data_IF_861907378358
#
_entry.id   IF_861907378358
#
_cell.length_a   1.000
_cell.length_b   1.000
_cell.length_c   1.000
_cell.angle_alpha   90.00
_cell.angle_beta   90.00
_cell.angle_gamma   90.00
#
_symmetry.space_group_name_H-M   'P 1'
#
loop_
_entity.id
_entity.type
_entity.pdbx_description
1 polymer ?
#
# COMPACT_ATOMS: atom_id res chain seq x y z
N UNK A 1 -19.83 -10.21 -12.03
CA UNK A 1 -18.78 -9.28 -12.40
C UNK A 1 -18.13 -10.16 -13.61
N UNK A 2 -17.38 -8.86 -14.51
CA UNK A 2 -16.85 -9.92 -15.71
C UNK A 2 -15.70 -9.12 -15.72
N UNK A 3 -14.08 -9.48 -15.17
CA UNK A 3 -13.23 -9.06 -15.45
C UNK A 3 -12.24 -9.10 -16.82
N UNK A 4 -11.88 -8.15 -17.41
CA UNK A 4 -11.38 -7.72 -18.50
C UNK A 4 -10.03 -7.86 -18.23
N UNK A 5 -9.16 -8.28 -19.32
CA UNK A 5 -7.58 -8.30 -19.01
C UNK A 5 -7.11 -6.62 -19.09
N UNK A 6 -6.37 -6.73 -18.23
CA UNK A 6 -5.58 -4.87 -17.60
C UNK A 6 -4.25 -5.17 -17.85
N UNK A 7 -3.43 -4.25 -17.59
CA UNK A 7 -2.33 -3.76 -17.43
C UNK A 7 -2.19 -3.56 -15.59
N UNK A 8 -1.02 -3.69 -15.16
CA UNK A 8 -0.77 -3.36 -13.90
C UNK A 8 0.72 -2.92 -14.10
N UNK A 9 1.18 -1.48 -13.43
CA UNK A 9 2.26 -1.16 -13.56
C UNK A 9 2.80 -0.86 -11.97
N UNK A 10 3.88 -1.37 -11.29
CA UNK A 10 4.25 -1.67 -10.24
C UNK A 10 5.88 -0.81 -9.81
N UNK A 11 5.93 -0.25 -8.54
CA UNK A 11 7.12 0.05 -7.79
C UNK A 11 7.50 0.13 -6.78
N UNK A 12 8.64 -0.74 -6.09
CA UNK A 12 8.69 -0.70 -4.45
C UNK A 12 10.10 -0.39 -4.09
N UNK A 13 10.45 0.32 -3.03
CA UNK A 13 11.84 0.81 -2.44
C UNK A 13 11.85 0.49 -0.93
N UNK A 14 13.29 0.49 -0.91
CA UNK A 14 13.85 0.55 0.34
C UNK A 14 15.12 1.64 0.56
N UNK A 15 15.11 2.04 1.51
CA UNK A 15 15.71 2.64 1.96
C UNK A 15 16.90 2.99 3.11
N UNK A 16 17.70 2.63 3.52
CA UNK A 16 17.97 2.98 5.09
C UNK A 16 18.77 4.46 5.28
N UNK A 17 17.95 4.93 6.15
CA UNK A 17 18.52 6.16 7.04
C UNK A 17 19.45 6.06 7.98
N UNK A 18 19.75 5.22 8.63
CA UNK A 18 20.86 4.60 9.44
C UNK A 18 20.44 3.22 9.27
N UNK A 19 21.52 2.51 9.94
CA UNK A 19 21.59 0.78 10.05
C UNK A 19 20.64 0.37 10.84
N UNK A 20 19.55 1.11 11.57
CA UNK A 20 18.64 0.54 12.77
C UNK A 20 16.78 1.25 11.68
N UNK A 21 17.19 1.88 11.05
CA UNK A 21 15.76 2.33 10.34
C UNK A 21 15.51 2.49 8.90
N UNK A 22 14.57 2.06 8.48
CA UNK A 22 14.14 1.71 7.07
C UNK A 22 12.95 2.36 6.87
N UNK A 23 13.14 2.94 5.10
CA UNK A 23 11.85 3.93 4.83
C UNK A 23 11.74 2.69 3.36
N UNK A 24 10.31 2.40 3.83
CA UNK A 24 10.28 1.35 2.71
C UNK A 24 8.64 1.48 2.41
N UNK A 25 8.45 1.33 0.92
CA UNK A 25 7.00 1.13 0.56
C UNK A 25 6.65 0.54 -1.00
N UNK A 26 5.67 0.82 -1.50
CA UNK A 26 5.13 0.32 -2.99
C UNK A 26 4.37 1.28 -3.36
N UNK A 27 4.02 1.28 -4.67
CA UNK A 27 3.14 1.90 -5.38
C UNK A 27 2.55 0.78 -6.60
N UNK A 28 1.31 0.86 -6.75
CA UNK A 28 0.83 -0.16 -7.77
C UNK A 28 -0.22 0.92 -8.69
N UNK A 29 -0.40 0.62 -9.97
CA UNK A 29 -1.81 1.17 -10.44
C UNK A 29 -1.89 -0.03 -10.88
N UNK A 30 -3.38 -0.08 -11.45
CA UNK A 30 -4.11 -1.20 -12.00
C UNK A 30 -4.86 -0.84 -13.31
N UNK A 31 -4.85 -0.94 -14.28
CA UNK A 31 -5.82 0.01 -15.47
C UNK A 31 -7.35 -0.96 -15.03
N UNK A 32 -8.45 0.02 -15.84
CA UNK A 32 -9.63 -0.84 -15.75
C UNK A 32 -9.70 -2.20 -15.65
N UNK A 33 -10.38 -2.74 -15.05
CA UNK A 33 -10.78 -4.02 -15.22
C UNK A 33 -12.15 -4.16 -15.57
N UNK A 34 -12.77 -3.64 -15.88
CA UNK A 34 -14.08 -4.14 -16.97
C UNK A 34 -15.47 -3.34 -15.74
N UNK A 35 -16.32 -3.42 -15.76
CA UNK A 35 -17.45 -3.04 -14.51
C UNK A 35 -17.30 -3.64 -13.39
N UNK A 36 -17.55 -2.16 -12.02
CA UNK A 36 -17.42 -2.73 -10.90
C UNK A 36 -19.08 -3.53 -10.50
N UNK A 37 -18.80 -3.42 -9.45
CA UNK A 37 -20.07 -3.98 -8.27
C UNK A 37 -21.24 -2.95 -8.33
N UNK A 38 -20.85 -2.02 -9.12
CA UNK A 38 -21.97 -1.27 -9.02
C UNK A 38 -23.12 -0.81 -10.54
N UNK A 39 -22.33 -2.17 -11.12
CA UNK A 39 -22.62 -2.05 -12.84
C UNK A 39 -21.73 -0.58 -13.68
N UNK A 40 -20.91 -0.19 -13.20
CA UNK A 40 -19.89 1.51 -13.56
C UNK A 40 -19.05 0.37 -13.94
N UNK A 41 -17.92 1.18 -14.96
CA UNK A 41 -17.01 1.30 -15.91
C UNK A 41 -15.41 1.53 -14.98
N UNK A 42 -15.00 0.44 -14.25
CA UNK A 42 -14.05 0.73 -13.56
C UNK A 42 -12.98 1.89 -13.92
N UNK A 43 -12.33 2.33 -13.14
CA UNK A 43 -11.12 3.47 -13.32
C UNK A 43 -9.65 2.64 -12.88
N UNK A 44 -8.47 3.38 -13.43
CA UNK A 44 -7.76 2.98 -12.82
C UNK A 44 -7.48 2.73 -11.15
N UNK A 45 -7.17 2.35 -11.02
CA UNK A 45 -7.07 1.84 -9.17
C UNK A 45 -5.50 2.67 -9.18
N UNK A 46 -5.24 3.34 -8.05
CA UNK A 46 -4.33 3.27 -7.11
C UNK A 46 -3.82 2.92 -6.25
N UNK A 47 -3.06 2.01 -5.53
CA UNK A 47 -2.47 1.64 -4.33
C UNK A 47 -0.48 2.34 -3.92
N UNK A 48 -0.57 2.82 -2.65
CA UNK A 48 0.05 3.05 -2.52
C UNK A 48 0.77 2.69 -0.96
N UNK A 49 2.00 2.18 -0.39
CA UNK A 49 1.91 1.58 0.85
C UNK A 49 3.30 2.18 1.15
N UNK A 50 3.52 3.29 2.33
CA UNK A 50 4.55 3.90 2.91
C UNK A 50 5.04 3.63 4.02
N UNK A 51 5.70 3.34 4.47
CA UNK A 51 5.74 2.68 5.83
C UNK A 51 7.71 3.33 6.32
N UNK A 52 7.99 3.55 7.35
CA UNK A 52 9.19 3.93 8.51
C UNK A 52 9.30 2.96 9.53
N UNK A 53 10.24 1.74 9.57
CA UNK A 53 10.45 0.39 10.75
C UNK A 53 11.91 1.13 10.86
N UNK A 54 12.01 0.19 12.47
CA UNK A 54 13.07 0.39 13.33
C UNK A 54 13.33 -1.09 13.71
N UNK A 55 14.49 -1.27 13.60
CA UNK A 55 14.76 -2.75 13.73
C UNK A 55 15.45 -2.39 15.06
N UNK A 56 14.34 -3.23 16.35
CA UNK A 56 14.81 -3.33 17.48
C UNK A 56 15.87 -3.80 18.37
N UNK A 57 16.55 -4.87 17.73
CA UNK A 57 17.76 -5.46 18.20
C UNK A 57 18.81 -4.30 17.97
N UNK A 58 18.95 -3.91 16.77
CA UNK A 58 19.85 -2.38 16.40
C UNK A 58 19.75 -2.00 17.78
N UNK A 59 18.45 -1.11 18.02
CA UNK A 59 18.39 0.00 18.65
C UNK A 59 18.70 -0.11 20.14
N UNK A 60 18.42 -1.66 20.58
CA UNK A 60 19.02 -2.01 22.13
C UNK A 60 20.20 -2.39 22.60
N UNK A 61 20.90 -3.24 21.51
CA UNK A 61 21.87 -4.02 21.21
C UNK A 61 23.17 -4.04 20.55
N UNK A 62 22.71 -3.22 19.39
CA UNK A 62 23.96 -2.89 18.51
C UNK A 62 23.45 -4.08 17.31
N UNK A 63 23.10 -4.99 17.67
CA UNK A 63 23.04 -6.12 16.89
C UNK A 63 21.36 -6.41 16.33
N UNK A 64 20.95 -7.28 14.86
CA UNK A 64 19.53 -7.01 14.39
C UNK A 64 19.23 -8.55 15.36
N UNK A 65 18.14 -8.39 15.76
CA UNK A 65 17.12 -9.43 15.98
C UNK A 65 15.96 -9.68 15.19
N UNK A 66 16.28 -9.46 14.04
CA UNK A 66 14.99 -9.55 12.78
C UNK A 66 13.79 -8.48 13.25
N UNK A 67 13.62 -8.24 14.66
CA UNK A 67 12.23 -7.75 14.64
C UNK A 67 12.27 -6.05 14.63
N UNK A 68 11.24 -6.07 13.50
CA UNK A 68 11.39 -4.43 13.01
C UNK A 68 9.74 -3.69 13.82
N UNK A 69 9.72 -2.45 14.13
CA UNK A 69 8.35 -2.03 14.57
C UNK A 69 8.16 -1.04 13.82
N UNK A 70 6.60 -0.49 13.40
CA UNK A 70 7.20 1.05 12.45
C UNK A 70 5.46 1.81 12.57
N UNK A 71 5.91 2.60 11.53
CA UNK A 71 3.89 3.15 11.21
C UNK A 71 4.14 2.85 9.86
N UNK A 72 3.12 3.27 9.30
CA UNK A 72 3.15 2.85 7.49
C UNK A 72 1.75 3.84 7.63
N UNK A 73 1.30 3.92 6.55
CA UNK A 73 0.31 5.11 5.83
C UNK A 73 -0.46 4.33 4.63
N UNK A 74 -1.08 3.38 4.38
CA UNK A 74 -2.01 3.30 3.18
C UNK A 74 -2.35 4.40 2.48
N UNK A 75 -2.81 4.20 1.15
CA UNK A 75 -3.51 4.99 0.08
C UNK A 75 -4.10 4.45 -0.56
N UNK A 76 -5.23 4.83 -1.20
CA UNK A 76 -6.10 4.26 -1.95
C UNK A 76 -6.55 5.21 -2.80
N UNK A 77 -6.59 5.56 -4.10
CA UNK A 77 -7.13 6.05 -5.19
C UNK A 77 -7.72 5.09 -6.17
N UNK A 78 -9.77 5.43 -6.21
CA UNK A 78 -10.31 4.63 -7.20
C UNK A 78 -10.19 3.01 -6.56
N UNK A 79 -10.69 2.57 -4.70
CA UNK A 79 -10.36 1.68 -4.41
C UNK A 79 -11.60 0.24 -5.00
N UNK A 80 -11.17 -1.02 -5.23
CA UNK A 80 -11.61 -1.73 -6.21
C UNK A 80 -12.18 -1.31 -7.87
N UNK A 81 -11.53 -0.28 -8.20
CA UNK A 81 -11.60 -0.08 -9.49
C UNK A 81 -12.60 1.29 -9.36
N UNK A 82 -13.43 1.44 -8.71
CA UNK A 82 -15.02 2.26 -8.32
C UNK A 82 -14.76 3.57 -8.77
N UNK A 83 -15.59 4.26 -9.72
CA UNK A 83 -15.96 5.39 -9.43
C UNK A 83 -16.30 6.52 -8.69
N UNK A 84 -15.79 7.11 -8.23
CA UNK A 84 -16.18 7.90 -7.08
C UNK A 84 -17.90 8.98 -7.18
N UNK A 85 -17.86 9.39 -8.89
CA UNK A 85 -19.21 10.16 -8.84
C UNK A 85 -20.40 9.25 -9.08
N UNK A 86 -19.83 7.60 -9.42
CA UNK A 86 -21.24 6.59 -9.35
C UNK A 86 -21.21 5.71 -8.08
N UNK A 87 -20.25 5.97 -7.02
CA UNK A 87 -20.68 4.97 -6.33
C UNK A 87 -21.29 5.87 -4.71
N UNK A 88 -22.39 5.04 -4.23
CA UNK A 88 -23.13 5.30 -3.36
C UNK A 88 -22.64 5.95 -2.21
N UNK A 89 -21.31 5.74 -1.80
CA UNK A 89 -20.71 6.67 -0.66
C UNK A 89 -20.19 7.73 -0.99
N UNK A 90 -20.16 8.12 -2.43
CA UNK A 90 -19.64 9.05 -2.69
C UNK A 90 -18.13 9.78 -2.68
N UNK A 91 -17.14 8.52 -2.39
CA UNK A 91 -15.90 8.33 -2.49
C UNK A 91 -15.48 7.23 -2.39
N UNK A 92 -14.34 6.95 -3.09
CA UNK A 92 -13.48 5.68 -3.59
C UNK A 92 -12.15 6.05 -3.02
N UNK A 93 -11.56 6.47 -2.49
CA UNK A 93 -10.34 7.19 -1.59
C UNK A 93 -10.42 6.77 -0.08
N UNK A 94 -9.10 6.06 0.29
CA UNK A 94 -8.85 5.55 1.46
C UNK A 94 -7.81 6.18 2.09
N UNK A 95 -7.35 6.52 3.29
CA UNK A 95 -6.41 6.38 4.23
C UNK A 95 -6.03 6.07 5.26
N UNK A 96 -5.44 5.07 5.36
CA UNK A 96 -5.27 4.17 6.07
C UNK A 96 -3.77 4.71 7.32
N UNK A 97 -3.67 5.07 8.59
CA UNK A 97 -2.43 5.11 9.41
C UNK A 97 -2.55 3.49 9.64
N UNK A 98 -1.46 2.92 9.78
CA UNK A 98 -1.01 1.66 10.53
C UNK A 98 -0.17 1.91 11.31
N UNK A 99 -0.23 0.75 12.68
CA UNK A 99 1.00 0.47 13.04
C UNK A 99 1.67 -1.00 12.77
N UNK A 100 2.70 -1.26 12.48
CA UNK A 100 3.44 -2.39 11.93
C UNK A 100 4.14 -3.32 12.75
N UNK A 101 4.30 -4.59 12.63
CA UNK A 101 5.71 -5.24 12.83
C UNK A 101 5.62 -6.19 12.03
N UNK A 102 7.06 -6.12 11.53
CA UNK A 102 7.71 -7.69 11.34
C UNK A 102 8.94 -8.23 11.04
N UNK A 103 8.81 -9.48 11.00
CA UNK A 103 10.15 -10.33 11.67
C UNK A 103 10.79 -10.83 10.23
N UNK A 104 11.99 -10.69 10.52
CA UNK A 104 13.18 -11.05 9.24
C UNK A 104 13.64 -12.16 9.62
N UNK A 105 13.70 -14.08 9.34
CA UNK A 105 14.83 -14.90 9.61
C UNK A 105 15.75 -15.05 8.74
#
# INVERSE_FOLDING_TARGET
MTFDATWKLGAAWSYNFTPAVAFNGLIDFVGPEGTDGFGNKTKIEALSIVKVMADTGILSSGKSNGLLVGAGLEYWRHKFGNDPAKNPSGTTKETTPMLMAEYHF
#
